data_IF_502778747460
#
_entry.id   IF_502778747460
#
_cell.length_a   1.000
_cell.length_b   1.000
_cell.length_c   1.000
_cell.angle_alpha   90.00
_cell.angle_beta   90.00
_cell.angle_gamma   90.00
#
_symmetry.space_group_name_H-M   'P 1'
#
loop_
_entity.id
_entity.type
_entity.pdbx_description
1 polymer ?
#
# COMPACT_ATOMS: atom_id res chain seq x y z
N UNK A 1 18.85 -8.19 -16.97
CA UNK A 1 17.96 -9.22 -15.87
C UNK A 1 17.59 -7.90 -14.87
N UNK A 2 18.32 -7.76 -13.88
CA UNK A 2 18.04 -6.90 -12.37
C UNK A 2 17.21 -5.68 -12.60
N UNK A 3 18.02 -5.23 -13.88
CA UNK A 3 17.06 -3.53 -13.89
C UNK A 3 15.52 -4.05 -14.27
N UNK A 4 15.08 -5.26 -15.20
CA UNK A 4 13.78 -5.56 -15.20
C UNK A 4 13.07 -5.46 -13.91
N UNK A 5 13.64 -6.66 -13.05
CA UNK A 5 13.11 -6.56 -12.07
C UNK A 5 12.72 -5.57 -10.99
N UNK A 6 13.32 -4.63 -11.04
CA UNK A 6 13.42 -3.15 -10.56
C UNK A 6 12.40 -2.41 -10.96
N UNK A 7 12.23 -2.25 -12.69
CA UNK A 7 11.34 -1.66 -13.20
C UNK A 7 9.57 -2.33 -12.32
N UNK A 8 9.65 -3.62 -12.59
CA UNK A 8 8.56 -4.56 -12.55
C UNK A 8 8.25 -4.41 -10.92
N UNK A 9 9.17 -4.31 -9.92
CA UNK A 9 8.41 -3.60 -8.31
C UNK A 9 8.45 -2.21 -8.32
N UNK A 10 8.83 -1.35 -9.22
CA UNK A 10 8.65 0.13 -9.25
C UNK A 10 6.66 0.16 -9.78
N UNK A 11 6.59 -0.63 -10.68
CA UNK A 11 5.46 -0.97 -11.55
C UNK A 11 4.52 -1.17 -10.23
N UNK A 12 4.46 -2.89 -9.50
CA UNK A 12 3.64 -2.95 -8.87
C UNK A 12 3.34 -2.43 -8.05
N UNK A 13 4.06 -1.65 -6.75
CA UNK A 13 4.28 -0.63 -5.93
C UNK A 13 3.22 0.65 -6.45
N UNK A 14 3.42 0.49 -7.47
CA UNK A 14 2.38 2.02 -8.67
C UNK A 14 1.10 1.50 -8.55
N UNK A 15 0.68 0.32 -8.82
CA UNK A 15 -0.43 -0.77 -8.59
C UNK A 15 -0.93 -0.14 -7.32
N UNK A 16 -0.40 -0.33 -6.25
CA UNK A 16 -0.78 -0.40 -5.30
C UNK A 16 -1.50 0.72 -4.64
N UNK A 17 -0.45 2.31 -5.10
CA UNK A 17 -0.95 3.45 -5.01
C UNK A 17 -2.15 3.30 -5.48
N UNK A 18 -2.36 3.01 -6.74
CA UNK A 18 -3.87 3.13 -6.94
C UNK A 18 -4.86 2.21 -6.78
N UNK A 19 -4.48 1.11 -6.11
CA UNK A 19 -5.39 0.31 -5.62
C UNK A 19 -6.09 1.09 -3.86
N UNK A 20 -4.86 1.52 -3.50
CA UNK A 20 -5.32 2.24 -1.96
C UNK A 20 -5.91 3.52 -1.69
N UNK A 21 -5.94 3.95 -3.72
CA UNK A 21 -6.50 5.12 -4.02
C UNK A 21 -8.56 4.45 -3.78
N UNK A 22 -8.48 3.64 -4.66
CA UNK A 22 -9.86 2.83 -4.81
C UNK A 22 -10.55 2.42 -3.61
N UNK A 23 -9.52 1.98 -2.77
CA UNK A 23 -9.70 1.59 -1.28
C UNK A 23 -10.40 2.42 -0.62
N UNK A 24 -10.09 3.73 -0.48
CA UNK A 24 -10.61 4.84 0.32
C UNK A 24 -12.07 5.33 -0.22
N UNK A 25 -12.21 5.34 -1.68
CA UNK A 25 -13.40 5.41 -2.59
C UNK A 25 -14.32 3.89 -2.22
N UNK A 26 -13.72 3.20 -2.09
CA UNK A 26 -14.65 1.50 -1.51
C UNK A 26 -14.73 1.63 -0.23
N UNK A 27 -14.45 2.30 0.92
CA UNK A 27 -14.88 3.28 2.00
C UNK A 27 -15.65 3.75 1.98
N UNK A 28 -15.87 4.71 1.24
CA UNK A 28 -16.40 6.03 1.05
C UNK A 28 -17.93 5.46 0.79
N UNK A 29 -18.18 4.98 -0.25
CA UNK A 29 -19.07 3.96 -1.10
C UNK A 29 -19.54 3.40 -0.07
N UNK A 30 -19.34 2.70 0.84
CA UNK A 30 -19.91 1.55 1.92
C UNK A 30 -20.74 2.74 2.63
N UNK A 31 -19.93 3.63 3.14
CA UNK A 31 -20.42 4.92 4.09
C UNK A 31 -21.14 5.68 3.39
N UNK A 32 -21.75 6.00 2.19
CA UNK A 32 -22.42 7.35 1.48
C UNK A 32 -23.73 6.31 0.68
N UNK A 33 -23.45 5.30 0.41
CA UNK A 33 -24.29 4.78 -0.59
C UNK A 33 -25.51 5.02 -0.33
N UNK A 34 -26.38 5.15 -1.56
CA UNK A 34 -27.91 5.08 -1.13
C UNK A 34 -28.28 4.22 -1.55
N UNK A 35 -29.83 3.96 -1.47
CA UNK A 35 -31.19 3.37 -1.44
C UNK A 35 -30.66 1.70 -1.34
N UNK A 36 -29.95 1.20 -0.27
CA UNK A 36 -29.27 -0.34 0.40
C UNK A 36 -28.28 -0.61 -0.31
N UNK A 37 -27.54 0.19 -1.39
CA UNK A 37 -26.34 -0.34 -1.88
C UNK A 37 -25.02 -0.27 -0.87
N UNK A 38 -24.74 -0.32 0.22
CA UNK A 38 -23.73 0.07 1.91
C UNK A 38 -23.25 -1.21 1.65
N UNK A 39 -22.15 -1.84 0.49
CA UNK A 39 -21.87 -2.72 0.56
C UNK A 39 -20.30 -2.76 0.66
N UNK A 40 -20.10 -3.41 1.96
CA UNK A 40 -17.63 -3.07 2.08
C UNK A 40 -17.56 -4.25 1.64
N UNK A 41 -18.56 -5.46 0.93
CA UNK A 41 -18.02 -6.39 0.16
C UNK A 41 -16.70 -6.00 -0.07
N UNK A 42 -16.50 -5.21 -1.41
CA UNK A 42 -15.16 -5.02 -2.12
C UNK A 42 -14.60 -4.49 -1.53
N UNK A 43 -15.02 -3.24 -0.66
CA UNK A 43 -13.80 -3.01 0.14
C UNK A 43 -12.74 -4.25 0.90
N UNK A 44 -13.13 -5.03 1.24
CA UNK A 44 -12.82 -6.04 2.42
C UNK A 44 -11.77 -7.28 1.14
N UNK A 45 -12.58 -7.18 0.27
CA UNK A 45 -11.68 -7.89 -1.18
C UNK A 45 -10.42 -7.61 -0.93
N UNK A 46 -10.30 -5.56 -1.98
CA UNK A 46 -10.06 -5.35 -2.46
C UNK A 46 -8.42 -4.89 -1.28
N UNK A 47 -8.81 -4.94 0.20
CA UNK A 47 -8.15 -4.14 1.15
C UNK A 47 -7.43 -5.75 1.18
N UNK A 48 -7.50 -6.99 1.31
CA UNK A 48 -6.85 -8.20 1.41
C UNK A 48 -6.13 -8.35 0.58
N UNK A 49 -6.33 -8.36 -0.55
CA UNK A 49 -5.41 -8.33 -2.24
C UNK A 49 -4.27 -7.16 -1.86
N UNK A 50 -4.56 -6.10 -1.46
CA UNK A 50 -3.28 -5.22 -0.92
C UNK A 50 -2.33 -5.33 0.12
N UNK A 51 -3.23 -6.22 0.98
CA UNK A 51 -2.16 -6.63 2.12
C UNK A 51 -1.25 -7.89 1.53
N UNK A 52 -1.51 -8.80 0.92
CA UNK A 52 -1.23 -9.93 0.13
C UNK A 52 -0.08 -8.93 -1.05
N UNK A 53 -0.50 -8.56 -1.89
CA UNK A 53 0.55 -7.79 -2.77
C UNK A 53 1.45 -6.91 -2.31
N UNK A 54 1.48 -6.35 -0.84
CA UNK A 54 2.37 -5.93 -0.18
C UNK A 54 3.48 -7.03 0.49
N UNK A 55 3.09 -7.75 1.29
CA UNK A 55 3.58 -8.98 1.86
C UNK A 55 4.47 -9.89 -0.11
N UNK A 56 3.47 -9.83 -1.02
CA UNK A 56 4.56 -10.30 -2.64
C UNK A 56 5.96 -9.54 -2.76
N UNK A 57 5.69 -8.24 -2.73
CA UNK A 57 6.38 -7.28 -2.61
C UNK A 57 7.54 -7.76 -1.76
N UNK A 58 7.87 -7.83 -0.75
CA UNK A 58 9.11 -8.37 0.20
C UNK A 58 9.77 -9.19 -0.45
N UNK A 59 8.98 -10.55 -1.48
CA UNK A 59 10.08 -11.17 -2.31
C UNK A 59 10.64 -10.95 -3.21
N UNK A 60 9.90 -9.65 -3.99
CA UNK A 60 9.94 -8.86 -5.32
C UNK A 60 11.34 -8.16 -5.09
N UNK A 61 11.54 -7.50 -3.51
CA UNK A 61 12.59 -7.12 -2.86
C UNK A 61 13.62 -7.52 -3.72
N UNK A 62 13.79 -8.38 -2.68
CA UNK A 62 14.76 -9.78 -3.12
C UNK A 62 15.33 -10.31 -4.59
N UNK A 63 14.48 -10.55 -5.04
CA UNK A 63 14.65 -10.60 -6.13
C UNK A 63 15.08 -9.56 -7.44
N UNK A 64 14.43 -8.25 -7.04
CA UNK A 64 14.92 -7.29 -7.44
C UNK A 64 16.15 -6.21 -7.40
N UNK A 65 16.90 -7.14 -5.96
CA UNK A 65 18.00 -6.98 -5.40
C UNK A 65 17.72 -5.56 -4.68
N UNK A 66 17.10 -5.19 -4.45
CA UNK A 66 16.61 -3.54 -3.96
C UNK A 66 17.50 -3.36 -2.73
N UNK A 67 17.82 -2.15 -2.56
CA UNK A 67 18.83 -1.54 -1.14
C UNK A 67 17.83 -2.09 -0.01
N UNK A 68 18.19 -2.29 1.09
CA UNK A 68 18.08 -2.58 2.42
C UNK A 68 17.04 -1.65 2.85
N UNK A 69 17.35 -0.14 2.42
CA UNK A 69 16.12 0.60 2.58
C UNK A 69 15.10 0.56 2.32
N UNK A 70 14.59 0.59 0.75
CA UNK A 70 13.41 0.07 0.54
C UNK A 70 12.91 -1.12 1.00
N UNK A 71 13.59 -2.37 1.12
CA UNK A 71 13.15 -3.79 1.61
C UNK A 71 12.66 -3.02 2.94
N UNK A 72 13.37 -2.46 3.88
CA UNK A 72 12.89 -2.32 5.55
C UNK A 72 11.28 -1.22 4.91
N UNK A 73 11.29 -0.77 4.54
CA UNK A 73 10.00 0.06 4.28
C UNK A 73 9.01 0.14 3.41
N UNK A 74 9.23 -1.52 2.84
CA UNK A 74 8.07 -2.53 2.48
C UNK A 74 7.88 -3.53 3.67
N UNK A 75 9.06 -4.01 4.53
CA UNK A 75 8.51 -4.75 5.35
C UNK A 75 7.99 -3.48 6.50
N UNK A 76 8.17 -2.82 6.74
CA UNK A 76 7.09 -1.43 8.22
C UNK A 76 5.82 -1.35 7.16
N UNK A 77 5.25 -1.38 6.09
CA UNK A 77 4.15 -1.47 5.36
C UNK A 77 3.49 -2.37 5.27
N UNK A 78 4.11 -3.82 5.39
CA UNK A 78 3.40 -5.06 5.78
C UNK A 78 2.78 -5.10 7.13
N UNK A 79 3.90 -4.66 8.37
CA UNK A 79 3.52 -4.56 9.51
C UNK A 79 2.04 -3.54 9.53
N UNK A 80 2.39 -2.28 9.13
CA UNK A 80 0.79 -1.59 8.99
C UNK A 80 0.16 -2.18 8.43
N UNK A 81 0.00 -3.34 7.78
CA UNK A 81 -1.19 -3.73 7.34
C UNK A 81 -1.58 -4.65 8.07
N UNK A 82 -0.85 -5.35 9.03
CA UNK A 82 -1.17 -6.46 10.00
C UNK A 82 -2.41 -5.53 11.19
N UNK A 83 -1.23 -4.41 11.70
CA UNK A 83 -1.97 -3.08 12.54
C UNK A 83 -3.53 -3.20 11.90
N UNK A 84 -3.25 -2.63 10.46
CA UNK A 84 -4.66 -2.05 9.47
C UNK A 84 -6.22 -3.23 9.76
N UNK A 85 -5.40 -4.71 9.80
CA UNK A 85 -6.13 -6.26 10.10
C UNK A 85 -6.60 -6.14 11.55
N UNK A 86 -5.86 -6.37 12.29
CA UNK A 86 -6.59 -5.80 13.55
C UNK A 86 -6.65 -4.67 13.87
N UNK A 87 -6.89 -3.25 13.59
CA UNK A 87 -7.61 -2.47 13.91
C UNK A 87 -9.50 -2.13 13.20
N UNK A 88 -9.63 -2.82 12.50
CA UNK A 88 -10.74 -3.03 11.66
C UNK A 88 -11.53 -4.35 12.38
N UNK A 89 -10.74 -4.84 13.30
CA UNK A 89 -11.87 -6.56 13.94
C UNK A 89 -11.78 -6.28 15.28
N UNK A 90 -11.07 -5.21 16.13
CA UNK A 90 -10.96 -5.01 17.51
C UNK A 90 -12.59 -5.03 17.98
N UNK A 91 -13.35 -4.51 17.23
CA UNK A 91 -15.09 -4.59 18.50
C UNK A 91 -14.69 -3.34 19.38
N UNK A 92 -13.56 -2.57 19.46
CA UNK A 92 -13.40 -1.28 20.35
C UNK A 92 -13.65 -0.28 19.44
N UNK A 93 -15.10 0.86 19.23
CA UNK A 93 -15.10 1.71 18.20
C UNK A 93 -14.04 3.19 18.02
N UNK A 94 -13.35 3.35 18.94
CA UNK A 94 -12.74 4.21 19.19
C UNK A 94 -11.46 4.25 19.05
N UNK A 95 -11.11 2.38 19.05
CA UNK A 95 -10.14 2.58 18.63
C UNK A 95 -10.15 1.74 17.20
N UNK A 96 -11.12 1.13 16.37
CA UNK A 96 -11.15 0.83 15.32
C UNK A 96 -11.36 1.55 14.15
N UNK A 97 -11.93 3.29 15.00
CA UNK A 97 -11.77 4.54 14.06
C UNK A 97 -10.28 4.71 13.40
N UNK A 98 -9.03 4.21 14.54
CA UNK A 98 -7.78 4.82 13.98
C UNK A 98 -7.34 3.52 12.89
N UNK A 99 -7.89 2.38 12.22
CA UNK A 99 -8.19 2.19 11.11
C UNK A 99 -7.88 3.26 9.75
N UNK A 100 -8.73 4.11 10.22
CA UNK A 100 -8.72 4.78 8.69
C UNK A 100 -7.33 5.85 8.97
N UNK A 101 -6.96 6.35 9.89
CA UNK A 101 -5.36 7.02 10.37
C UNK A 101 -4.43 6.16 10.00
N UNK A 102 -4.22 4.92 10.31
CA UNK A 102 -3.07 3.80 9.29
C UNK A 102 -2.99 3.86 8.24
N UNK A 103 -4.38 3.63 7.60
CA UNK A 103 -4.47 3.30 6.07
C UNK A 103 -3.87 4.81 5.66
N UNK A 104 -4.20 5.67 5.72
CA UNK A 104 -3.61 7.32 5.58
C UNK A 104 -2.29 6.66 5.54
N UNK A 105 -1.43 6.34 6.75
CA UNK A 105 0.04 6.01 6.80
C UNK A 105 0.52 5.07 5.59
N UNK A 106 -0.16 4.07 5.75
CA UNK A 106 0.03 3.44 4.49
C UNK A 106 0.19 3.56 2.91
N UNK A 107 -1.31 4.40 2.68
CA UNK A 107 -1.34 5.35 1.45
C UNK A 107 0.30 6.02 1.37
N UNK A 108 0.56 6.68 2.16
CA UNK A 108 1.45 8.28 2.28
C UNK A 108 3.10 6.48 2.06
N UNK A 109 3.15 5.86 2.55
CA UNK A 109 4.18 5.29 2.98
C UNK A 109 4.43 4.13 1.83
N UNK A 110 3.51 4.08 1.10
CA UNK A 110 3.65 3.13 -0.09
C UNK A 110 4.14 4.27 -1.52
N UNK A 111 3.59 5.49 -1.34
CA UNK A 111 4.01 6.61 -2.38
C UNK A 111 5.35 6.60 -2.47
N UNK A 112 6.01 6.71 -0.84
CA UNK A 112 7.04 7.40 -0.20
C UNK A 112 8.38 6.01 -1.04
N UNK A 113 7.67 4.46 -0.48
CA UNK A 113 8.39 3.36 -0.76
C UNK A 113 8.57 3.54 -2.52
N UNK A 114 7.80 3.74 -3.18
CA UNK A 114 7.58 3.77 -4.69
C UNK A 114 9.01 4.53 -5.08
N UNK A 115 8.66 5.95 -4.47
CA UNK A 115 9.94 6.98 -5.23
C UNK A 115 11.22 6.61 -4.99
N UNK A 116 11.22 6.07 -3.62
CA UNK A 116 12.52 5.69 -3.42
C UNK A 116 13.20 4.10 -4.01
N UNK A 117 12.53 3.54 -4.42
CA UNK A 117 12.71 2.35 -5.20
C UNK A 117 12.83 3.36 -6.32
N UNK A 118 11.80 3.87 -7.17
CA UNK A 118 12.41 4.85 -8.50
C UNK A 118 13.73 5.50 -8.84
N UNK A 119 13.85 6.14 -7.34
CA UNK A 119 15.60 6.38 -7.25
C UNK A 119 16.33 5.54 -7.82
N UNK A 120 16.03 4.19 -7.59
CA UNK A 120 17.40 3.04 -7.67
C UNK A 120 17.29 2.64 -9.05
N UNK A 121 16.36 2.94 -9.96
CA UNK A 121 15.62 2.46 -10.81
C UNK A 121 16.55 3.59 -12.14
N UNK A 122 15.84 4.86 -11.85
CA UNK A 122 15.84 6.27 -12.41
C UNK A 122 16.52 7.52 -11.37
N UNK A 123 17.83 7.20 -10.77
CA UNK A 123 18.42 8.42 -10.13
C UNK A 123 18.27 9.94 -11.06
N UNK A 124 18.09 10.17 -12.30
CA UNK A 124 18.44 11.37 -12.63
C UNK A 124 16.72 11.41 -13.18
N UNK A 125 15.75 11.43 -12.74
CA UNK A 125 14.71 11.34 -13.55
C UNK A 125 13.85 12.70 -12.48
N UNK A 126 12.70 12.98 -12.79
CA UNK A 126 12.46 14.31 -11.70
C UNK A 126 11.88 14.01 -10.73
N UNK A 127 10.68 12.56 -10.74
CA UNK A 127 11.00 11.36 -9.76
C UNK A 127 11.55 11.67 -8.31
N UNK A 128 13.15 11.73 -8.77
CA UNK A 128 14.20 11.24 -7.86
C UNK A 128 14.80 12.82 -7.00
N UNK A 129 14.48 13.89 -6.98
CA UNK A 129 14.99 15.10 -7.15
C UNK A 129 14.25 15.44 -5.52
N UNK A 130 14.97 15.82 -4.83
CA UNK A 130 14.06 16.32 -3.33
C UNK A 130 13.12 17.51 -3.84
N UNK A 131 12.14 17.53 -3.09
CA UNK A 131 10.96 18.91 -3.15
C UNK A 131 11.43 19.92 -2.19
#
# INVERSE_FOLDING_TARGET
MVRNFRMFYVAWFGIIVAATVLQFYLAGYGVFGFHGLNDFGPHFVVGDLIGIAILLGIGLAFAARMPWRVTIINIVLFVLMFIQATLAHTGVQGVGALHVVNGVLIFLGTIYLTREATKVVWPGSWFARPM
#
